data_IF_362712068679
#
_entry.id   IF_362712068679
#
_cell.length_a   1.000
_cell.length_b   1.000
_cell.length_c   1.000
_cell.angle_alpha   90.00
_cell.angle_beta   90.00
_cell.angle_gamma   90.00
#
_symmetry.space_group_name_H-M   'P 1'
#
loop_
_entity.id
_entity.type
_entity.pdbx_description
1 polymer ?
#
# COMPACT_ATOMS: atom_id res chain seq x y z
N UNK A 1 8.61 -28.39 6.03
CA UNK A 1 7.72 -27.54 5.36
C UNK A 1 8.25 -27.72 3.41
N UNK A 2 7.21 -28.03 2.71
CA UNK A 2 7.69 -28.27 1.34
C UNK A 2 7.66 -26.51 1.18
N UNK A 3 8.24 -25.88 0.53
CA UNK A 3 8.81 -24.20 0.06
C UNK A 3 7.54 -24.32 -0.77
N UNK A 4 6.33 -22.84 -0.53
CA UNK A 4 5.21 -22.95 -1.39
C UNK A 4 6.46 -22.35 -2.37
N UNK A 5 6.18 -23.17 -3.84
CA UNK A 5 6.39 -22.41 -4.80
C UNK A 5 5.75 -21.16 -5.20
N UNK A 6 6.32 -20.12 -5.53
CA UNK A 6 5.32 -18.68 -5.86
C UNK A 6 4.90 -18.70 -7.22
N UNK A 7 3.64 -19.07 -7.48
CA UNK A 7 2.64 -18.71 -8.64
C UNK A 7 3.34 -17.47 -9.72
N UNK A 8 3.28 -17.05 -8.85
CA UNK A 8 3.53 -15.26 -9.32
C UNK A 8 4.98 -15.52 -10.07
N UNK A 9 6.18 -16.48 -9.98
CA UNK A 9 7.35 -16.22 -10.52
C UNK A 9 7.39 -16.67 -11.83
N UNK A 10 7.12 -16.23 -12.84
CA UNK A 10 6.70 -16.24 -13.90
C UNK A 10 7.90 -15.46 -14.85
N UNK A 11 8.18 -15.58 -15.94
CA UNK A 11 9.12 -15.01 -16.82
C UNK A 11 8.72 -13.49 -17.32
N UNK A 12 7.50 -12.82 -16.57
CA UNK A 12 6.97 -11.35 -16.81
C UNK A 12 7.12 -10.98 -15.89
N UNK A 13 6.29 -11.77 -14.13
CA UNK A 13 7.09 -11.26 -13.00
C UNK A 13 8.22 -11.08 -12.98
N UNK A 14 9.37 -11.96 -12.86
CA UNK A 14 10.94 -11.45 -13.00
C UNK A 14 11.14 -10.60 -13.76
N UNK A 15 10.87 -10.68 -14.93
CA UNK A 15 11.31 -9.27 -15.86
C UNK A 15 10.56 -7.72 -15.56
N UNK A 16 9.89 -7.54 -14.27
CA UNK A 16 8.86 -6.40 -13.64
C UNK A 16 9.38 -6.13 -12.51
N UNK A 17 10.02 -6.79 -11.68
CA UNK A 17 9.78 -6.96 -9.95
C UNK A 17 11.33 -6.02 -10.19
N UNK A 18 11.16 -5.43 -8.81
CA UNK A 18 11.46 -4.07 -9.00
C UNK A 18 11.88 -4.19 -6.81
N UNK A 19 11.63 -5.70 -6.53
CA UNK A 19 11.25 -5.89 -5.16
C UNK A 19 12.77 -5.13 -4.23
N UNK A 20 13.17 -4.28 -3.20
CA UNK A 20 14.23 -3.89 -2.61
C UNK A 20 13.74 -3.71 -1.22
N UNK A 21 14.84 -3.83 -0.48
CA UNK A 21 14.59 -3.70 0.82
C UNK A 21 15.95 -2.01 1.33
N UNK A 22 16.01 -1.45 1.82
CA UNK A 22 16.96 -0.41 2.63
C UNK A 22 17.10 -1.69 3.66
N UNK A 23 18.82 -1.06 3.36
CA UNK A 23 20.11 -1.40 4.25
C UNK A 23 20.49 -0.24 5.19
N UNK A 24 20.23 0.41 5.48
CA UNK A 24 21.22 1.63 5.68
C UNK A 24 21.09 2.81 5.63
N UNK A 25 22.12 2.43 3.84
CA UNK A 25 22.75 3.77 3.24
C UNK A 25 22.25 3.84 2.00
N UNK A 26 21.36 2.33 1.83
CA UNK A 26 20.68 2.62 0.02
C UNK A 26 19.66 1.27 -0.07
N UNK A 27 19.02 1.34 -1.08
CA UNK A 27 18.34 0.57 -1.66
C UNK A 27 18.73 -0.50 -2.46
N UNK A 28 18.48 -1.42 -2.13
CA UNK A 28 19.17 -3.30 -2.32
C UNK A 28 18.16 -3.81 -3.11
N UNK A 29 18.00 -4.08 -4.02
CA UNK A 29 17.45 -5.41 -5.40
C UNK A 29 17.34 -6.94 -4.74
N UNK A 30 16.07 -7.54 -4.53
CA UNK A 30 16.24 -8.70 -3.64
C UNK A 30 17.32 -9.73 -4.78
N UNK A 31 17.52 -9.61 -5.67
CA UNK A 31 18.26 -10.52 -6.37
C UNK A 31 19.68 -9.83 -6.91
N UNK A 32 19.97 -8.73 -5.64
CA UNK A 32 21.37 -8.47 -5.51
C UNK A 32 22.04 -6.87 -6.44
N UNK A 33 21.16 -6.76 -7.17
CA UNK A 33 21.19 -6.24 -8.36
C UNK A 33 20.65 -4.32 -7.72
N UNK A 34 21.51 -3.45 -8.68
CA UNK A 34 21.55 -2.34 -8.01
C UNK A 34 19.97 -1.95 -8.89
N UNK A 35 19.34 -0.83 -8.09
CA UNK A 35 18.47 -0.44 -8.54
C UNK A 35 18.45 0.96 -9.31
N UNK A 36 17.90 1.14 -10.21
CA UNK A 36 18.38 2.11 -11.16
C UNK A 36 18.19 3.27 -10.95
N UNK A 37 18.43 4.46 -11.30
CA UNK A 37 19.03 5.37 -11.21
C UNK A 37 17.30 6.05 -10.52
N UNK A 38 16.37 5.97 -11.67
CA UNK A 38 15.14 6.02 -11.60
C UNK A 38 14.47 5.94 -10.14
N UNK A 39 14.49 4.44 -10.02
CA UNK A 39 14.31 3.47 -8.96
C UNK A 39 14.59 4.68 -7.47
N UNK A 40 16.44 4.62 -7.53
CA UNK A 40 17.01 5.57 -6.36
C UNK A 40 16.51 6.92 -6.23
N UNK A 41 16.15 7.24 -6.72
CA UNK A 41 15.57 8.76 -6.85
C UNK A 41 14.21 8.68 -6.42
N UNK A 42 13.32 8.02 -6.86
CA UNK A 42 11.71 7.95 -6.33
C UNK A 42 11.84 7.44 -4.94
N UNK A 43 12.63 6.51 -4.30
CA UNK A 43 12.80 5.60 -3.45
C UNK A 43 13.44 7.04 -2.40
N UNK A 44 14.77 7.64 -2.67
CA UNK A 44 15.34 8.69 -1.78
C UNK A 44 13.79 9.87 -1.76
N UNK A 45 13.09 10.32 -2.56
CA UNK A 45 12.35 11.48 -2.88
C UNK A 45 10.87 10.78 -1.62
N UNK A 46 10.79 9.81 -2.27
CA UNK A 46 9.56 9.03 -0.69
C UNK A 46 10.35 9.60 0.50
N UNK A 47 11.54 8.57 0.84
CA UNK A 47 12.21 8.63 2.13
C UNK A 47 12.01 10.05 2.52
N UNK A 48 12.35 11.08 1.80
CA UNK A 48 12.64 12.59 2.29
C UNK A 48 11.03 12.82 2.75
N UNK A 49 9.91 12.82 2.30
CA UNK A 49 8.60 13.31 2.68
C UNK A 49 8.26 12.43 3.82
N UNK A 50 8.61 11.24 4.12
CA UNK A 50 8.26 10.39 5.17
C UNK A 50 8.90 10.59 6.47
N UNK A 51 10.23 10.77 6.14
CA UNK A 51 11.09 11.70 7.35
C UNK A 51 10.45 13.12 7.60
N UNK A 52 9.65 13.90 7.10
CA UNK A 52 9.27 15.24 7.31
C UNK A 52 8.77 15.26 8.87
N UNK A 53 9.60 16.21 9.69
CA UNK A 53 9.02 16.86 11.03
C UNK A 53 7.44 17.05 10.83
N UNK A 54 6.93 17.59 9.82
CA UNK A 54 5.54 17.66 10.03
C UNK A 54 4.52 16.50 9.65
N UNK A 55 5.30 15.24 8.91
CA UNK A 55 4.40 14.00 8.37
C UNK A 55 3.42 13.32 9.33
N UNK A 56 2.28 13.53 9.37
CA UNK A 56 1.84 13.00 10.40
C UNK A 56 1.46 11.98 10.63
N UNK A 57 1.90 10.78 9.76
CA UNK A 57 1.52 9.85 10.39
C UNK A 57 2.44 9.08 11.07
N UNK A 58 2.19 8.59 11.71
CA UNK A 58 3.09 8.10 12.81
C UNK A 58 3.54 6.78 12.75
N UNK A 59 2.57 5.86 12.12
CA UNK A 59 2.67 4.78 11.52
C UNK A 59 4.08 4.91 10.37
N UNK A 60 3.54 5.37 9.88
CA UNK A 60 4.88 5.36 8.09
C UNK A 60 5.88 5.65 8.69
N UNK A 61 6.15 6.83 9.76
CA UNK A 61 7.68 7.64 10.27
C UNK A 61 8.02 6.01 10.71
N UNK A 62 7.40 5.67 11.76
CA UNK A 62 7.86 4.11 12.15
C UNK A 62 8.28 3.11 11.25
N UNK A 63 8.22 3.13 10.43
CA UNK A 63 8.02 1.93 9.18
C UNK A 63 9.44 2.59 8.53
N UNK A 64 9.54 3.43 8.18
CA UNK A 64 10.62 4.25 7.35
C UNK A 64 12.11 4.01 8.39
N UNK A 65 11.69 4.47 9.44
CA UNK A 65 12.99 4.34 10.63
C UNK A 65 13.38 3.27 11.37
N UNK A 66 12.45 2.55 11.37
CA UNK A 66 12.86 1.22 11.65
C UNK A 66 13.23 0.24 10.22
N UNK A 67 13.10 0.68 9.31
CA UNK A 67 13.71 0.09 7.91
C UNK A 67 12.77 -1.42 7.46
N UNK A 68 11.38 -1.19 8.51
CA UNK A 68 10.22 -1.85 8.37
C UNK A 68 9.97 -2.58 6.78
N UNK A 69 10.07 -1.91 6.00
CA UNK A 69 9.13 -1.77 4.63
C UNK A 69 10.20 -2.36 3.42
N UNK A 70 9.62 -2.42 2.44
CA UNK A 70 9.70 -2.81 0.68
C UNK A 70 9.52 -2.15 0.24
N UNK A 71 10.13 -2.07 -1.42
CA UNK A 71 10.17 -1.01 -2.24
C UNK A 71 9.83 -1.48 -3.65
N UNK A 72 9.32 -1.01 -4.50
CA UNK A 72 9.23 -1.16 -5.82
C UNK A 72 8.72 -0.50 -6.67
N UNK A 73 9.99 0.46 -7.73
CA UNK A 73 9.25 1.09 -9.09
C UNK A 73 8.74 -0.10 -10.32
N UNK A 74 7.72 0.07 -10.35
CA UNK A 74 7.31 -0.41 -11.59
C UNK A 74 7.16 0.54 -12.63
N UNK A 75 6.68 0.37 -14.00
CA UNK A 75 6.90 1.44 -14.72
C UNK A 75 5.52 1.99 -15.13
N UNK A 76 4.59 1.23 -14.82
CA UNK A 76 3.25 1.80 -15.16
C UNK A 76 2.17 1.80 -14.39
N UNK A 77 1.08 2.27 -13.88
CA UNK A 77 -0.33 1.99 -12.85
C UNK A 77 -1.19 1.15 -13.68
N UNK A 78 -1.04 -0.16 -13.24
CA UNK A 78 -2.32 -1.38 -13.90
C UNK A 78 -2.28 -1.59 -15.09
N UNK A 79 -1.22 -1.55 -15.49
CA UNK A 79 -0.62 -2.29 -16.77
C UNK A 79 -0.66 -4.07 -16.73
N UNK A 80 -0.42 -4.38 -17.49
CA UNK A 80 -0.24 -5.81 -17.31
C UNK A 80 1.59 -6.91 -16.96
N UNK A 81 1.97 -5.61 -17.35
CA UNK A 81 3.70 -6.19 -17.16
C UNK A 81 4.09 -5.69 -15.36
N UNK A 82 3.26 -4.30 -15.31
CA UNK A 82 3.38 -3.54 -14.01
C UNK A 82 2.25 -4.69 -12.72
N UNK A 83 1.41 -5.43 -13.61
CA UNK A 83 0.70 -5.92 -12.21
C UNK A 83 1.35 -7.40 -12.61
N UNK A 84 2.04 -7.96 -13.35
CA UNK A 84 2.65 -9.75 -13.14
C UNK A 84 3.89 -8.92 -12.06
N UNK A 85 4.63 -8.04 -11.99
CA UNK A 85 5.70 -7.60 -11.51
C UNK A 85 5.49 -7.25 -9.76
N UNK A 86 3.98 -6.56 -9.95
CA UNK A 86 3.44 -6.36 -8.46
C UNK A 86 3.26 -7.50 -7.86
N UNK A 87 2.29 -8.03 -8.57
CA UNK A 87 2.43 -9.68 -8.04
C UNK A 87 3.42 -10.52 -7.41
N UNK A 88 4.17 -11.06 -8.34
CA UNK A 88 5.49 -11.46 -7.68
C UNK A 88 6.20 -10.84 -6.50
N UNK A 89 6.29 -9.28 -6.21
CA UNK A 89 6.76 -8.59 -5.46
C UNK A 89 6.25 -8.55 -3.87
N UNK A 90 4.20 -8.63 -4.38
CA UNK A 90 3.40 -8.62 -2.92
C UNK A 90 3.50 -9.93 -2.71
N UNK A 91 3.78 -11.03 -3.50
CA UNK A 91 3.79 -12.38 -2.51
C UNK A 91 5.06 -12.44 -1.58
N UNK A 92 6.07 -12.13 -2.80
CA UNK A 92 7.42 -11.61 -1.69
C UNK A 92 7.15 -11.21 -0.28
N UNK A 93 6.73 -10.19 -0.32
CA UNK A 93 6.29 -9.32 1.17
C UNK A 93 5.51 -10.27 1.82
N UNK A 94 4.29 -10.98 1.25
CA UNK A 94 3.59 -11.59 2.10
C UNK A 94 4.18 -12.73 2.81
N UNK A 95 5.22 -13.51 1.86
CA UNK A 95 6.29 -14.68 3.01
C UNK A 95 7.07 -14.08 4.01
N UNK A 96 7.77 -12.82 3.93
CA UNK A 96 8.53 -12.05 4.52
C UNK A 96 8.38 -11.52 5.90
N UNK A 97 7.10 -11.21 5.49
CA UNK A 97 6.77 -9.56 6.39
C UNK A 97 6.55 -9.75 8.01
N UNK A 98 6.31 -11.41 8.35
CA UNK A 98 6.42 -11.80 9.78
C UNK A 98 7.97 -11.89 10.36
N UNK A 99 8.61 -11.73 9.51
CA UNK A 99 9.82 -11.94 9.71
C UNK A 99 11.25 -10.60 9.50
N UNK A 100 10.02 -9.29 9.63
CA UNK A 100 10.53 -8.26 8.96
C UNK A 100 10.86 -7.55 10.72
N UNK A 101 11.32 -6.58 11.17
CA UNK A 101 12.04 -6.20 12.35
C UNK A 101 10.81 -5.26 12.56
N UNK A 102 10.04 -5.20 13.59
CA UNK A 102 9.09 -3.33 13.63
C UNK A 102 7.63 -4.09 13.67
N UNK A 103 7.01 -2.95 14.37
CA UNK A 103 5.58 -3.03 14.75
C UNK A 103 4.58 -3.16 13.47
N UNK A 104 5.13 -2.21 12.74
CA UNK A 104 4.65 -1.84 11.32
C UNK A 104 5.73 -2.13 10.07
N UNK A 105 4.72 -3.27 9.11
CA UNK A 105 5.31 -3.54 7.98
C UNK A 105 4.28 -2.87 6.58
N UNK A 106 4.93 -2.64 5.74
CA UNK A 106 4.43 -1.91 4.73
C UNK A 106 5.23 -2.27 3.24
N UNK A 107 4.60 -3.17 2.45
CA UNK A 107 5.33 -2.67 1.00
C UNK A 107 4.45 -1.46 0.29
N UNK A 108 5.79 -0.85 -0.89
CA UNK A 108 5.61 0.37 -1.19
C UNK A 108 5.55 -0.11 -2.52
N UNK A 109 4.91 -0.09 -3.47
CA UNK A 109 4.47 0.27 -4.83
C UNK A 109 4.24 2.15 -5.44
N UNK A 110 5.20 1.86 -6.12
CA UNK A 110 5.56 3.15 -6.79
C UNK A 110 5.32 3.12 -8.31
N UNK A 111 4.95 4.16 -8.89
CA UNK A 111 4.64 3.54 -10.40
C UNK A 111 5.96 4.33 -11.31
N UNK A 112 6.55 4.69 -12.46
CA UNK A 112 6.47 5.56 -13.01
C UNK A 112 5.63 6.39 -14.09
N UNK A 113 4.72 6.07 -14.02
CA UNK A 113 3.52 6.47 -15.01
C UNK A 113 1.96 5.83 -14.57
N UNK A 114 1.12 6.29 -14.77
CA UNK A 114 1.23 7.90 -15.61
C UNK A 114 1.74 8.75 -14.92
N UNK A 115 1.16 9.76 -15.29
CA UNK A 115 1.65 10.92 -14.64
C UNK A 115 -0.33 11.88 -14.25
N UNK A 116 -0.62 11.79 -13.13
CA UNK A 116 -1.79 11.96 -12.69
C UNK A 116 -2.25 12.99 -12.15
N UNK A 117 -3.52 13.81 -13.02
CA UNK A 117 -4.07 15.14 -12.57
C UNK A 117 -5.60 15.13 -12.08
N UNK A 118 -5.76 14.34 -11.81
CA UNK A 118 -6.69 14.30 -10.85
C UNK A 118 -7.11 13.01 -9.64
N UNK A 119 -7.60 13.02 -8.97
CA UNK A 119 -7.94 11.97 -7.87
C UNK A 119 -8.75 11.25 -8.28
N UNK A 120 -9.72 11.13 -9.23
CA UNK A 120 -10.84 10.65 -10.26
C UNK A 120 -9.67 9.45 -11.33
N UNK A 121 -9.25 10.02 -11.83
CA UNK A 121 -8.09 9.13 -12.85
C UNK A 121 -7.12 7.89 -11.88
N UNK A 122 -7.03 8.93 -10.59
CA UNK A 122 -5.83 7.74 -9.70
C UNK A 122 -6.42 6.92 -8.91
N UNK A 123 -7.72 7.32 -8.93
CA UNK A 123 -9.06 6.45 -8.05
C UNK A 123 -9.38 4.94 -9.02
N UNK A 124 -9.70 5.44 -10.64
CA UNK A 124 -10.13 4.54 -11.44
C UNK A 124 -8.43 3.62 -11.40
N UNK A 125 -7.25 3.91 -11.48
CA UNK A 125 -6.75 3.46 -12.25
C UNK A 125 -5.76 2.22 -10.89
N UNK A 126 -6.10 3.46 -9.79
CA UNK A 126 -5.64 2.44 -8.19
C UNK A 126 -7.58 0.97 -8.02
N UNK A 127 -8.16 0.98 -8.68
CA UNK A 127 -9.23 -0.42 -8.21
C UNK A 127 -8.76 -1.42 -9.62
N UNK A 128 -8.45 -0.63 -10.91
CA UNK A 128 -8.46 -1.55 -12.07
C UNK A 128 -6.97 -2.43 -11.49
N UNK A 129 -6.10 -1.82 -11.10
CA UNK A 129 -4.81 -2.30 -10.12
C UNK A 129 -5.27 -3.13 -9.66
N UNK A 130 -5.62 -3.16 -8.24
CA UNK A 130 -6.36 -4.49 -7.32
C UNK A 130 -6.95 -5.34 -7.96
N UNK A 131 -7.90 -4.86 -8.64
CA UNK A 131 -8.90 -5.92 -9.92
C UNK A 131 -7.87 -6.68 -10.73
N UNK A 132 -7.06 -6.23 -11.04
CA UNK A 132 -5.79 -7.16 -11.88
C UNK A 132 -5.03 -8.06 -11.06
N UNK A 133 -4.64 -7.70 -10.01
CA UNK A 133 -3.76 -8.55 -8.77
C UNK A 133 -4.76 -9.26 -8.14
N UNK A 134 -6.23 -9.12 -8.04
CA UNK A 134 -7.16 -10.21 -7.62
C UNK A 134 -7.23 -10.96 -8.67
N UNK A 135 -7.51 -11.25 -9.93
CA UNK A 135 -7.48 -11.96 -10.87
C UNK A 135 -6.60 -13.03 -11.17
N UNK A 136 -5.36 -12.16 -11.04
CA UNK A 136 -4.32 -13.40 -10.90
C UNK A 136 -3.87 -14.09 -9.42
N UNK A 137 -4.37 -13.71 -8.39
CA UNK A 137 -4.64 -14.22 -7.33
C UNK A 137 -5.51 -15.29 -7.53
N UNK A 138 -6.61 -15.05 -7.38
CA UNK A 138 -7.86 -15.77 -7.49
C UNK A 138 -7.81 -17.60 -8.07
N UNK A 139 -6.75 -17.53 -8.46
CA UNK A 139 -6.29 -18.95 -9.34
C UNK A 139 -5.58 -19.84 -8.64
N UNK A 140 -5.25 -19.13 -7.51
CA UNK A 140 -3.75 -19.52 -6.54
C UNK A 140 -4.49 -19.49 -4.94
N UNK A 141 -5.55 -18.75 -4.71
CA UNK A 141 -5.26 -18.25 -3.50
C UNK A 141 -7.00 -18.29 -2.91
N UNK A 142 -7.48 -18.44 -2.15
CA UNK A 142 -8.83 -18.21 -1.71
C UNK A 142 -8.55 -16.82 -1.35
N UNK A 143 -9.63 -15.60 -1.03
CA UNK A 143 -9.40 -14.47 -0.44
C UNK A 143 -9.07 -14.78 1.50
N UNK A 144 -9.02 -14.03 2.25
CA UNK A 144 -8.31 -14.26 3.63
C UNK A 144 -9.65 -14.33 3.94
N UNK A 145 -9.51 -15.27 5.05
CA UNK A 145 -11.13 -15.88 5.67
C UNK A 145 -11.30 -14.62 6.89
N UNK A 146 -10.52 -14.01 7.09
CA UNK A 146 -10.73 -13.35 8.42
C UNK A 146 -11.09 -11.27 7.74
N UNK A 147 -11.33 -11.74 6.75
CA UNK A 147 -12.13 -9.77 6.08
C UNK A 147 -12.83 -10.42 5.25
N UNK A 148 -13.80 -9.32 4.66
CA UNK A 148 -14.76 -9.95 3.65
C UNK A 148 -14.28 -9.42 2.46
N UNK A 149 -14.74 -10.24 1.28
CA UNK A 149 -14.12 -10.25 0.22
C UNK A 149 -15.30 -8.92 -0.99
N UNK A 150 -16.59 -8.45 -0.35
CA UNK A 150 -17.29 -7.77 -0.55
C UNK A 150 -16.94 -5.73 -0.02
N UNK A 151 -16.33 -4.79 -1.34
CA UNK A 151 -15.90 -3.78 -0.71
C UNK A 151 -16.69 -2.88 -0.33
N UNK A 152 -18.04 -3.22 0.02
CA UNK A 152 -18.96 -2.67 0.76
C UNK A 152 -19.40 -3.02 1.99
N UNK A 153 -18.34 -4.05 2.57
CA UNK A 153 -18.68 -4.47 3.82
C UNK A 153 -17.82 -3.64 4.89
N UNK A 154 -17.87 -3.49 5.92
CA UNK A 154 -17.66 -2.57 7.00
C UNK A 154 -16.06 -3.56 7.21
N UNK A 155 -16.26 -5.23 7.52
CA UNK A 155 -15.19 -5.38 7.37
C UNK A 155 -14.33 -6.33 6.52
N UNK A 156 -14.68 -5.28 5.30
CA UNK A 156 -13.66 -5.44 3.66
C UNK A 156 -12.18 -4.98 4.04
N UNK A 157 -11.05 -5.76 3.55
CA UNK A 157 -9.88 -5.87 3.45
C UNK A 157 -9.19 -6.58 2.34
N UNK A 158 -8.49 -5.48 1.48
CA UNK A 158 -7.84 -6.11 -0.06
C UNK A 158 -7.15 -7.57 0.49
N UNK A 159 -7.84 -8.51 -0.39
CA UNK A 159 -6.98 -9.60 0.07
C UNK A 159 -5.43 -10.37 -1.23
N UNK A 160 -4.31 -10.59 -0.98
CA UNK A 160 -3.58 -11.03 -1.84
C UNK A 160 -2.59 -12.19 -1.36
N UNK A 161 -2.70 -13.05 -1.96
CA UNK A 161 -1.62 -14.49 -1.22
C UNK A 161 -2.25 -14.86 -0.03
N UNK A 162 -3.37 -14.69 0.29
CA UNK A 162 -3.70 -15.04 1.57
C UNK A 162 -3.76 -14.33 2.76
N UNK A 163 -2.99 -13.31 2.19
CA UNK A 163 -2.73 -11.62 3.66
C UNK A 163 -4.02 -11.28 3.55
N UNK A 164 -3.93 -9.70 4.35
CA UNK A 164 -5.44 -8.92 3.70
C UNK A 164 -4.32 -7.48 4.39
N UNK A 165 -4.81 -6.26 3.65
CA UNK A 165 -4.29 -5.54 3.09
C UNK A 165 -4.98 -4.50 3.15
N UNK A 166 -4.28 -3.25 4.62
CA UNK A 166 -5.36 -2.26 4.44
C UNK A 166 -4.46 -1.17 3.22
N UNK A 167 -4.55 -1.02 1.92
CA UNK A 167 -4.11 0.05 1.22
C UNK A 167 -4.27 1.12 1.58
N UNK A 168 -3.18 2.30 1.27
CA UNK A 168 -3.54 3.37 0.89
C UNK A 168 -2.33 4.14 -0.44
N UNK A 169 -2.95 5.09 -1.19
CA UNK A 169 -2.72 5.61 -2.24
C UNK A 169 -2.16 6.83 -2.25
N UNK A 170 -1.53 6.89 -2.46
CA UNK A 170 -0.59 8.34 -2.47
C UNK A 170 -0.70 8.59 -4.78
N UNK A 171 -1.05 10.18 -4.27
CA UNK A 171 -1.03 10.50 -5.63
C UNK A 171 -0.78 12.11 -5.69
N UNK A 172 -0.21 12.47 -6.91
CA UNK A 172 0.05 13.82 -7.28
C UNK A 172 -0.83 14.83 -7.28
N UNK A 173 -2.02 14.51 -7.12
CA UNK A 173 -3.17 15.09 -7.65
C UNK A 173 -3.83 15.15 -6.28
N UNK A 174 -3.20 14.49 -4.98
CA UNK A 174 -3.81 14.89 -3.52
C UNK A 174 -4.02 16.18 -3.16
N UNK A 175 -5.01 16.67 -2.92
CA UNK A 175 -5.03 17.95 -2.04
C UNK A 175 -4.83 17.74 -0.86
N UNK A 176 -5.14 16.66 0.22
CA UNK A 176 -4.12 16.53 1.32
C UNK A 176 -2.76 16.22 1.17
N UNK A 177 -1.26 16.86 1.80
CA UNK A 177 -0.13 16.96 1.60
C UNK A 177 0.15 15.48 2.24
N UNK A 178 -0.16 15.18 3.49
CA UNK A 178 0.68 13.73 3.68
C UNK A 178 0.11 12.07 2.59
N UNK A 179 -0.82 12.59 1.72
CA UNK A 179 -1.09 11.78 0.24
C UNK A 179 -0.84 12.36 -0.66
N UNK A 180 0.03 13.21 -0.90
CA UNK A 180 0.71 13.58 -2.19
C UNK A 180 2.29 13.43 -2.44
N UNK A 181 2.35 12.56 -3.34
CA UNK A 181 3.29 12.13 -3.91
C UNK A 181 3.50 12.64 -5.42
N UNK A 182 4.57 12.87 -5.88
CA UNK A 182 4.73 13.35 -7.39
C UNK A 182 4.35 11.56 -8.83
N UNK A 183 4.83 11.14 -7.36
CA UNK A 183 4.78 9.66 -8.57
C UNK A 183 3.50 8.60 -8.03
N UNK A 184 2.24 8.27 -8.57
CA UNK A 184 1.28 7.10 -8.22
C UNK A 184 1.91 5.65 -7.05
N UNK A 185 1.11 5.83 -6.04
CA UNK A 185 1.95 4.79 -4.93
C UNK A 185 0.73 3.97 -4.49
N UNK A 186 1.24 3.04 -4.31
CA UNK A 186 0.12 2.24 -3.13
C UNK A 186 0.81 1.54 -2.24
N UNK A 187 0.45 1.15 -1.19
CA UNK A 187 1.11 1.45 0.17
C UNK A 187 0.69 -0.10 0.63
N UNK A 188 0.42 -1.29 0.77
CA UNK A 188 0.33 -2.11 0.96
C UNK A 188 0.66 -2.51 2.79
N UNK A 189 -0.24 -2.07 3.66
CA UNK A 189 -0.04 -2.33 5.26
C UNK A 189 -0.91 -3.40 5.75
N UNK A 190 -0.09 -4.43 6.29
CA UNK A 190 -0.54 -5.70 6.94
C UNK A 190 -1.78 -5.39 7.98
N UNK A 191 -2.87 -6.04 7.52
CA UNK A 191 -3.95 -5.50 8.20
C UNK A 191 -3.80 -5.98 9.80
N UNK A 192 -3.62 -7.40 10.34
CA UNK A 192 -3.25 -7.92 11.28
C UNK A 192 -2.49 -6.81 12.07
N UNK A 193 -1.84 -5.78 11.83
CA UNK A 193 -0.60 -4.73 12.46
C UNK A 193 -2.00 -4.34 13.42
N UNK A 194 -3.09 -3.62 12.71
CA UNK A 194 -3.61 -2.75 13.56
C UNK A 194 -4.73 -3.34 14.52
N UNK A 195 -4.97 -4.61 13.96
CA UNK A 195 -5.96 -5.46 15.26
C UNK A 195 -5.19 -5.99 16.38
N UNK A 196 -3.59 -6.05 16.28
CA UNK A 196 -2.57 -6.03 17.36
C UNK A 196 -2.65 -4.97 18.27
N UNK A 197 -2.61 -3.48 17.90
CA UNK A 197 -2.94 -2.32 18.41
C UNK A 197 -4.49 -2.09 19.01
N UNK A 198 -5.60 -2.90 18.78
CA UNK A 198 -6.54 -2.40 19.17
C UNK A 198 -6.48 -3.52 19.94
N UNK A 199 -6.33 -4.72 20.04
CA UNK A 199 -6.10 -5.38 21.21
C UNK A 199 -5.15 -4.85 22.32
N UNK A 200 -3.61 -4.40 21.77
CA UNK A 200 -3.30 -3.64 22.95
C UNK A 200 -3.60 -2.26 23.23
N UNK A 201 -5.01 -1.48 23.45
CA UNK A 201 -5.88 -0.29 23.36
C UNK A 201 -4.69 0.85 22.43
N UNK A 202 -3.48 0.64 22.23
CA UNK A 202 -3.01 1.58 21.52
C UNK A 202 -3.48 2.13 20.49
N UNK A 203 -4.42 1.67 19.47
CA UNK A 203 -5.09 2.22 18.25
C UNK A 203 -5.35 3.58 18.39
N UNK A 204 -6.56 3.79 19.69
CA UNK A 204 -7.16 5.20 19.96
C UNK A 204 -5.72 6.15 19.78
N UNK A 205 -5.03 5.72 20.60
CA UNK A 205 -4.39 7.00 21.29
C UNK A 205 -3.24 7.26 19.64
N UNK A 206 -2.80 6.32 18.76
CA UNK A 206 -2.46 6.51 17.31
C UNK A 206 -3.24 7.47 16.54
N UNK A 207 -4.44 6.89 16.28
CA UNK A 207 -5.64 7.76 15.92
C UNK A 207 -5.83 8.72 15.65
N UNK A 208 -5.68 9.66 17.42
CA UNK A 208 -6.01 10.53 18.06
C UNK A 208 -4.64 11.65 16.91
N UNK A 209 -3.62 10.80 17.65
CA UNK A 209 -2.02 11.77 17.36
C UNK A 209 -2.34 12.33 15.83
N UNK A 210 -2.53 11.39 15.42
CA UNK A 210 -2.59 11.46 13.90
C UNK A 210 -3.86 12.68 13.06
N UNK A 211 -4.84 12.21 13.77
CA UNK A 211 -5.96 13.10 13.75
C UNK A 211 -5.50 15.19 13.78
N UNK A 212 -4.93 15.07 14.99
CA UNK A 212 -4.52 16.22 15.53
C UNK A 212 -3.35 16.64 14.82
N UNK A 213 -2.30 16.27 14.61
CA UNK A 213 -1.48 16.52 13.33
C UNK A 213 -1.69 17.00 11.41
N UNK A 214 -2.70 15.83 11.03
CA UNK A 214 -3.52 16.31 10.14
C UNK A 214 -4.30 17.83 10.23
N UNK A 215 -5.15 17.50 11.09
CA UNK A 215 -5.62 19.06 11.63
C UNK A 215 -4.83 20.42 11.51
N UNK A 216 -3.85 20.41 12.34
CA UNK A 216 -2.69 21.13 12.59
C UNK A 216 -1.96 22.07 11.26
N UNK A 217 -2.27 20.46 10.24
CA UNK A 217 -1.04 20.94 8.79
C UNK A 217 -2.72 21.34 7.54
N UNK A 218 -3.61 21.06 7.57
CA UNK A 218 -4.98 20.91 6.65
C UNK A 218 -6.07 22.03 6.93
N UNK A 219 -6.02 22.53 8.55
CA UNK A 219 -6.95 23.03 9.41
C UNK A 219 -8.36 22.04 9.34
N UNK A 220 -8.52 21.17 8.96
CA UNK A 220 -9.68 19.86 9.26
C UNK A 220 -8.69 18.46 9.47
N UNK A 221 -9.83 17.81 10.30
CA UNK A 221 -9.46 16.28 9.62
C UNK A 221 -9.92 15.50 8.61
N UNK A 222 -9.04 14.90 7.69
CA UNK A 222 -9.16 13.77 6.86
C UNK A 222 -10.39 13.24 7.27
N UNK A 223 -10.96 13.36 6.56
CA UNK A 223 -12.75 12.57 6.30
C UNK A 223 -12.82 10.92 5.89
N UNK A 224 -11.23 11.10 5.33
CA UNK A 224 -10.97 9.29 5.18
C UNK A 224 -10.46 8.94 5.90
N UNK A 225 -9.91 9.83 7.32
CA UNK A 225 -9.94 8.65 8.55
C UNK A 225 -10.96 8.26 9.08
N UNK A 226 -11.85 7.66 8.76
CA UNK A 226 -13.28 7.34 9.32
C UNK A 226 -12.60 6.45 10.72
N UNK A 227 -13.96 6.04 11.47
CA UNK A 227 -13.42 5.31 12.56
C UNK A 227 -13.92 4.27 12.10
N UNK A 228 -13.26 2.92 12.44
CA UNK A 228 -13.16 1.49 12.08
C UNK A 228 -14.14 0.90 11.92
N UNK A 229 -14.92 0.02 11.11
CA UNK A 229 -16.20 -0.76 10.99
C UNK A 229 -17.33 0.34 10.87
N UNK A 230 -17.48 1.50 10.84
CA UNK A 230 -18.56 2.48 10.53
C UNK A 230 -18.66 2.41 9.09
N UNK A 231 -17.57 2.48 8.31
CA UNK A 231 -17.58 2.08 6.69
C UNK A 231 -16.65 1.46 6.35
N UNK A 232 -16.78 0.71 5.19
CA UNK A 232 -15.69 -0.12 4.27
C UNK A 232 -14.84 0.80 4.23
N UNK A 233 -13.64 0.35 4.36
CA UNK A 233 -12.06 0.82 4.13
C UNK A 233 -12.00 1.42 2.85
N UNK A 234 -12.53 0.53 2.22
CA UNK A 234 -12.20 0.61 0.40
C UNK A 234 -12.42 2.03 -0.10
N UNK A 235 -13.60 2.51 0.55
CA UNK A 235 -13.54 4.08 -0.06
C UNK A 235 -12.70 5.16 0.86
N UNK A 236 -11.62 4.44 1.47
CA UNK A 236 -10.69 5.12 2.12
C UNK A 236 -8.97 5.06 1.01
N UNK A 237 -9.02 4.21 0.47
CA UNK A 237 -8.05 3.22 -0.58
C UNK A 237 -7.51 4.76 -1.21
N UNK A 238 -8.23 5.40 -2.45
CA UNK A 238 -7.48 6.20 -3.28
C UNK A 238 -7.09 7.69 -2.03
N UNK A 239 -7.72 8.29 -1.37
CA UNK A 239 -7.16 9.14 -0.49
C UNK A 239 -8.46 10.20 -1.21
N UNK A 240 -9.33 10.05 -2.37
CA UNK A 240 -10.44 10.87 -2.69
C UNK A 240 -11.04 11.17 -1.73
N UNK A 241 -12.14 12.47 -1.38
CA UNK A 241 -13.39 12.33 -0.71
C UNK A 241 -14.60 11.86 -1.66
N UNK A 242 -15.08 10.75 -1.20
CA UNK A 242 -15.98 10.21 -1.65
C UNK A 242 -17.50 9.92 -0.85
N UNK A 243 -18.65 10.65 -1.40
CA UNK A 243 -19.80 10.76 -0.67
C UNK A 243 -20.61 9.21 -0.66
N UNK A 244 -22.18 9.50 -0.11
CA UNK A 244 -22.45 8.52 0.40
C UNK A 244 -22.78 7.26 -0.90
N UNK A 245 -23.31 7.91 -1.61
CA UNK A 245 -23.56 6.83 -3.15
C UNK A 245 -22.51 6.61 -3.92
N UNK A 246 -21.26 6.28 -3.09
CA UNK A 246 -19.95 6.30 -3.91
C UNK A 246 -19.82 4.38 -4.03
N UNK A 247 -19.72 3.99 -4.79
CA UNK A 247 -19.86 1.92 -5.05
C UNK A 247 -18.22 2.02 -5.04
N UNK A 248 -17.64 0.53 -5.18
CA UNK A 248 -16.50 0.42 -5.37
C UNK A 248 -16.87 0.27 -6.60
N UNK A 249 -15.91 0.40 -7.70
CA UNK A 249 -15.82 -0.39 -9.51
C UNK A 249 -15.50 -1.70 -9.65
N UNK A 250 -15.68 -2.32 -8.60
CA UNK A 250 -14.81 -3.85 -9.12
C UNK A 250 -15.19 -4.51 -8.02
N UNK A 251 -15.83 -5.53 -7.90
CA UNK A 251 -16.25 -6.99 -7.13
C UNK A 251 -14.67 -7.98 -7.42
N UNK A 252 -14.95 -8.36 -5.95
CA UNK A 252 -13.52 -9.72 -5.53
C UNK A 252 -13.98 -11.01 -5.39
N UNK A 253 -14.88 -11.19 -6.52
CA UNK A 253 -16.12 -12.62 -6.26
C UNK A 253 -15.40 -13.70 -7.40
#
# INVERSE_FOLDING_TARGET
MTAVINPFDTPAGYANSNYGRWNGTQLILRDGRTPSRRTADVHAALRAVLHDPDFPCVGAKSVVNQASYRFALHDELATTDSTAGLALDLFRFAEERQRIPGEFTSFIASFAEPKLRTMKAFETLLWRQLGALHALDREHFAWNPAVSNDPEDTSFSFSFAGGAYFVVGLSPASKRWARRFPWPTLVFNDHFQFERLRANQQFERIRDTIRERDQTLHGDVNPMMADYGNHSEARQYSGRNVGEAWKCPVHFD
#
